data_IF_128210844231
#
_entry.id   IF_128210844231
#
_cell.length_a   1.000
_cell.length_b   1.000
_cell.length_c   1.000
_cell.angle_alpha   90.00
_cell.angle_beta   90.00
_cell.angle_gamma   90.00
#
_symmetry.space_group_name_H-M   'P 1'
#
loop_
_entity.id
_entity.type
_entity.pdbx_description
1 polymer ?
#
# COMPACT_ATOMS: atom_id res chain seq x y z
N UNK A 1 1.49 -19.77 13.32
CA UNK A 1 1.08 -21.38 12.11
C UNK A 1 -0.47 -21.71 12.97
N UNK A 2 -0.82 -21.58 13.51
CA UNK A 2 -2.28 -21.90 14.84
C UNK A 2 -3.47 -21.34 13.89
N UNK A 3 -3.55 -20.07 13.20
CA UNK A 3 -4.76 -19.53 13.04
C UNK A 3 -5.11 -20.11 11.93
N UNK A 4 -3.87 -20.14 10.83
CA UNK A 4 -4.54 -20.50 9.31
C UNK A 4 -4.53 -22.49 9.96
N UNK A 5 -4.71 -22.96 10.37
CA UNK A 5 -4.85 -24.42 10.88
C UNK A 5 -6.03 -24.87 11.15
N UNK A 6 -6.86 -23.95 11.79
CA UNK A 6 -8.41 -23.63 12.31
C UNK A 6 -9.33 -23.61 11.03
N UNK A 7 -8.65 -22.80 10.19
CA UNK A 7 -9.99 -22.17 9.56
C UNK A 7 -10.48 -23.32 8.15
N UNK A 8 -9.44 -24.15 7.52
CA UNK A 8 -9.55 -25.14 6.95
C UNK A 8 -11.25 -25.54 6.50
N UNK A 9 -11.90 -24.84 6.09
CA UNK A 9 -13.02 -25.57 4.78
C UNK A 9 -12.46 -25.03 3.48
N UNK A 10 -12.54 -26.02 2.13
CA UNK A 10 -12.16 -25.21 1.01
C UNK A 10 -12.19 -24.52 0.08
N UNK A 11 -13.27 -23.28 0.45
CA UNK A 11 -13.74 -21.92 0.11
C UNK A 11 -13.16 -21.02 0.80
N UNK A 12 -11.86 -20.67 1.65
CA UNK A 12 -12.31 -19.44 2.78
C UNK A 12 -11.31 -18.28 2.32
N UNK A 13 -11.40 -17.75 1.57
CA UNK A 13 -10.11 -16.49 1.32
C UNK A 13 -9.84 -16.13 3.12
N UNK A 14 -8.91 -15.80 3.17
CA UNK A 14 -7.96 -15.29 4.69
C UNK A 14 -7.37 -14.43 3.70
N UNK A 15 -7.80 -13.01 4.11
CA UNK A 15 -7.40 -11.72 3.95
C UNK A 15 -6.56 -11.48 5.21
N UNK A 16 -5.29 -10.95 4.84
CA UNK A 16 -4.58 -10.12 6.42
C UNK A 16 -4.41 -8.81 6.08
N UNK A 17 -5.42 -7.80 6.89
CA UNK A 17 -4.83 -6.78 7.11
C UNK A 17 -4.09 -6.31 8.02
N UNK A 18 -2.57 -5.73 7.63
CA UNK A 18 -1.90 -5.18 8.62
C UNK A 18 -1.23 -3.79 8.38
N UNK A 19 -1.13 -3.53 9.19
CA UNK A 19 0.24 -1.98 9.47
C UNK A 19 1.23 -1.98 9.07
N UNK A 20 2.59 -0.68 9.08
CA UNK A 20 3.42 -0.87 8.60
C UNK A 20 4.49 -1.40 9.80
N UNK A 21 4.30 -1.91 10.86
CA UNK A 21 4.92 -2.73 11.71
C UNK A 21 5.31 -4.10 10.98
N UNK A 22 4.25 -4.63 10.14
CA UNK A 22 4.12 -5.66 9.51
C UNK A 22 4.90 -5.89 8.28
N UNK A 23 5.69 -4.70 7.81
CA UNK A 23 5.82 -4.69 6.48
C UNK A 23 7.22 -5.06 6.27
N UNK A 24 7.72 -6.40 6.54
CA UNK A 24 8.58 -6.89 6.05
C UNK A 24 8.48 -8.42 4.81
N UNK A 25 9.50 -8.71 4.57
CA UNK A 25 9.25 -9.72 3.43
C UNK A 25 9.17 -11.18 3.73
N UNK A 26 9.65 -11.43 5.11
CA UNK A 26 9.71 -12.83 5.68
C UNK A 26 8.29 -12.89 5.92
N UNK A 27 7.36 -12.23 6.61
CA UNK A 27 6.16 -12.19 7.06
C UNK A 27 5.31 -12.08 5.67
N UNK A 28 5.29 -11.44 4.91
CA UNK A 28 4.58 -11.51 3.45
C UNK A 28 5.02 -12.96 2.56
N UNK A 29 6.23 -13.21 2.91
CA UNK A 29 6.40 -14.91 2.10
C UNK A 29 5.78 -15.73 3.02
N UNK A 30 5.31 -15.59 4.32
CA UNK A 30 4.62 -16.32 4.91
C UNK A 30 3.56 -16.15 4.62
N UNK A 31 2.61 -15.14 4.30
CA UNK A 31 1.46 -14.90 3.88
C UNK A 31 1.14 -15.98 2.43
N UNK A 32 1.88 -15.34 1.42
CA UNK A 32 1.96 -16.20 0.17
C UNK A 32 2.05 -17.88 0.68
N UNK A 33 2.88 -18.42 1.22
CA UNK A 33 3.17 -19.48 0.99
C UNK A 33 2.00 -20.52 1.91
N UNK A 34 1.31 -19.63 2.07
CA UNK A 34 0.57 -20.03 2.75
C UNK A 34 -0.96 -20.25 2.13
N UNK A 35 -1.30 -19.63 0.86
CA UNK A 35 -2.11 -19.09 -0.20
C UNK A 35 -3.21 -18.04 -0.01
N UNK A 36 -2.94 -17.64 1.25
CA UNK A 36 -3.49 -16.59 1.69
C UNK A 36 -3.34 -14.64 1.37
N UNK A 37 -4.53 -14.15 0.62
CA UNK A 37 -4.07 -12.39 0.60
C UNK A 37 -3.67 -11.18 1.94
N UNK A 38 -3.14 -10.49 1.51
CA UNK A 38 -2.53 -9.67 2.40
C UNK A 38 -2.83 -8.27 1.84
N UNK A 39 -2.81 -7.64 2.11
CA UNK A 39 -2.96 -6.06 2.27
C UNK A 39 -1.97 -5.13 3.54
N UNK A 40 -1.21 -4.61 3.49
CA UNK A 40 -0.01 -4.26 4.26
C UNK A 40 0.08 -2.80 4.66
N UNK A 41 -0.21 -1.81 4.99
CA UNK A 41 0.42 -0.66 4.71
C UNK A 41 1.93 -0.70 4.76
N UNK A 42 2.60 0.21 4.10
CA UNK A 42 4.28 0.07 3.63
C UNK A 42 4.64 1.41 4.17
N UNK A 43 5.84 1.00 5.02
CA UNK A 43 6.67 2.25 5.84
C UNK A 43 7.19 3.17 4.24
N UNK A 44 6.93 4.60 4.88
CA UNK A 44 7.54 5.31 3.50
C UNK A 44 9.32 5.93 3.29
N UNK A 45 9.52 4.35 1.84
CA UNK A 45 10.82 4.67 1.87
C UNK A 45 10.90 5.81 0.71
N UNK A 46 12.38 6.55 0.70
CA UNK A 46 12.74 6.94 -0.43
C UNK A 46 12.46 7.01 -2.04
N UNK A 47 13.04 5.61 -1.54
CA UNK A 47 12.81 4.79 -2.73
C UNK A 47 11.57 4.72 -4.03
N UNK A 48 10.31 4.49 -2.94
CA UNK A 48 9.10 4.31 -3.05
C UNK A 48 8.49 5.99 -3.74
N UNK A 49 8.78 6.50 -2.50
CA UNK A 49 8.62 8.27 -2.89
C UNK A 49 9.05 8.48 -4.15
N UNK A 50 10.33 8.07 -4.79
CA UNK A 50 11.12 8.76 -5.42
C UNK A 50 10.69 8.13 -6.97
N UNK A 51 9.99 6.67 -6.86
CA UNK A 51 9.14 5.93 -7.94
C UNK A 51 8.20 6.65 -8.43
N UNK A 52 7.14 6.30 -7.37
CA UNK A 52 5.99 7.52 -7.28
C UNK A 52 5.81 8.93 -7.69
N UNK A 53 7.21 9.60 -7.58
CA UNK A 53 7.28 11.01 -8.29
C UNK A 53 7.46 11.37 -9.47
N UNK A 54 8.26 10.11 -10.11
CA UNK A 54 8.66 9.95 -11.43
C UNK A 54 7.62 10.46 -12.29
N UNK A 55 7.73 11.31 -13.22
CA UNK A 55 7.05 12.07 -14.07
C UNK A 55 6.05 11.07 -15.04
N UNK A 56 6.91 9.63 -15.36
CA UNK A 56 5.79 8.83 -16.18
C UNK A 56 5.03 8.26 -15.68
N UNK A 57 4.01 8.19 -14.30
CA UNK A 57 3.58 7.79 -13.47
C UNK A 57 2.28 8.69 -13.44
N UNK A 58 1.62 8.36 -13.87
CA UNK A 58 0.16 8.15 -13.70
C UNK A 58 -1.10 8.16 -12.76
N UNK A 59 -0.98 9.13 -11.99
CA UNK A 59 -2.33 9.22 -10.82
C UNK A 59 -3.30 9.34 -11.32
N UNK A 60 -4.62 7.99 -11.26
CA UNK A 60 -5.75 8.29 -11.43
C UNK A 60 -6.65 8.58 -10.38
N UNK A 61 -7.29 10.11 -10.07
CA UNK A 61 -7.78 10.39 -9.44
C UNK A 61 -8.93 9.40 -9.51
N UNK A 62 -9.48 9.27 -7.66
CA UNK A 62 -10.73 8.61 -7.38
C UNK A 62 -11.36 9.36 -6.39
N UNK A 63 -12.40 8.95 -5.54
CA UNK A 63 -13.68 9.53 -4.40
C UNK A 63 -12.28 10.77 -3.32
N UNK A 64 -13.31 11.55 -3.15
CA UNK A 64 -12.79 12.34 -1.93
C UNK A 64 -11.33 12.92 -2.27
N UNK A 65 -10.96 13.66 -3.48
CA UNK A 65 -9.91 14.38 -3.52
C UNK A 65 -8.29 13.00 -3.40
N UNK A 66 -8.38 11.70 -3.40
CA UNK A 66 -7.39 10.75 -3.18
C UNK A 66 -7.42 10.51 -4.88
N UNK A 67 -5.78 9.76 -5.04
CA UNK A 67 -5.18 9.86 -5.96
C UNK A 67 -4.66 8.54 -5.66
N UNK A 68 -4.59 7.64 -6.62
CA UNK A 68 -4.32 6.16 -6.42
C UNK A 68 -3.13 5.78 -8.20
N UNK A 69 -2.03 4.83 -7.75
CA UNK A 69 -1.63 4.31 -9.27
C UNK A 69 -1.04 3.06 -8.23
N UNK A 70 -0.14 2.64 -9.39
CA UNK A 70 0.07 0.82 -8.71
C UNK A 70 2.07 0.94 -9.49
N UNK A 71 2.83 0.31 -8.81
CA UNK A 71 4.09 -0.01 -8.90
C UNK A 71 4.23 -1.52 -8.93
N UNK A 72 4.61 -2.26 -9.78
CA UNK A 72 5.47 -3.35 -9.18
C UNK A 72 6.80 -3.63 -9.16
N UNK A 73 7.94 -3.45 -8.35
CA UNK A 73 8.82 -3.37 -8.20
C UNK A 73 9.04 -4.05 -6.46
N UNK A 74 10.57 -4.68 -6.73
CA UNK A 74 11.27 -4.48 -5.52
C UNK A 74 12.06 -3.77 -4.48
N UNK A 75 11.98 -3.60 -3.54
CA UNK A 75 12.92 -3.26 -2.59
C UNK A 75 14.36 -3.81 -2.59
N UNK A 76 15.48 -2.68 -2.12
CA UNK A 76 16.57 -3.73 -2.43
C UNK A 76 17.26 -4.59 -1.32
N UNK A 77 16.43 -4.64 -0.55
CA UNK A 77 16.40 -6.18 -0.01
C UNK A 77 15.75 -7.61 0.16
N UNK A 78 14.48 -6.89 -0.95
CA UNK A 78 13.88 -7.87 -1.44
C UNK A 78 13.83 -9.11 -2.44
N UNK A 79 13.89 -10.13 -2.49
CA UNK A 79 13.69 -11.40 -3.64
C UNK A 79 12.97 -10.79 -4.78
N UNK A 80 11.80 -10.97 -4.78
CA UNK A 80 10.47 -10.82 -5.64
C UNK A 80 10.10 -9.48 -5.74
N UNK A 81 9.61 -9.38 -6.90
CA UNK A 81 8.75 -7.89 -6.84
C UNK A 81 7.42 -7.79 -6.64
N UNK A 82 7.10 -6.95 -5.94
CA UNK A 82 5.28 -6.68 -5.24
C UNK A 82 4.48 -6.21 -5.97
N UNK A 83 3.38 -6.39 -5.89
CA UNK A 83 2.74 -5.03 -6.33
C UNK A 83 2.30 -4.18 -5.03
N UNK A 84 2.75 -2.92 -5.45
CA UNK A 84 2.65 -1.94 -4.25
C UNK A 84 1.42 -0.84 -5.11
N UNK A 85 0.61 -0.09 -3.98
CA UNK A 85 -0.42 0.46 -4.41
C UNK A 85 -0.07 1.98 -3.76
N UNK A 86 0.15 3.15 -4.40
CA UNK A 86 0.47 4.28 -3.95
C UNK A 86 -0.55 4.93 -3.90
N UNK A 87 -1.16 5.68 -2.40
CA UNK A 87 -2.09 6.72 -2.67
C UNK A 87 -1.81 8.25 -2.50
N UNK A 88 -2.19 9.12 -3.04
CA UNK A 88 -1.97 10.62 -2.56
C UNK A 88 -3.35 11.57 -1.98
N UNK A 89 -2.84 12.35 -1.17
CA UNK A 89 -3.93 13.25 -0.75
C UNK A 89 -3.40 14.67 -0.83
N UNK A 90 -3.97 15.65 -1.40
CA UNK A 90 -3.74 16.96 -1.49
C UNK A 90 -3.34 17.25 -0.03
N UNK A 91 -2.43 17.95 0.16
CA UNK A 91 -2.28 18.74 1.60
C UNK A 91 -3.22 19.80 1.91
N UNK A 92 -4.01 20.04 3.20
CA UNK A 92 -4.53 21.47 2.90
C UNK A 92 -3.61 22.76 2.53
N UNK A 93 -4.50 23.77 1.97
CA UNK A 93 -3.79 24.96 1.43
C UNK A 93 -2.58 25.64 2.22
N UNK A 94 -2.97 25.94 3.60
CA UNK A 94 -2.50 26.42 4.61
C UNK A 94 -0.99 26.05 4.70
N UNK A 95 -0.97 24.42 4.46
CA UNK A 95 0.01 23.73 4.61
C UNK A 95 1.07 24.11 3.24
N UNK A 96 0.16 23.79 2.25
CA UNK A 96 0.52 23.92 0.77
C UNK A 96 1.31 25.41 0.91
N UNK A 97 1.13 26.40 1.43
CA UNK A 97 1.16 27.91 1.57
C UNK A 97 2.65 27.65 1.89
N UNK A 98 3.02 27.59 3.24
CA UNK A 98 4.48 27.20 4.03
C UNK A 98 5.19 26.33 3.24
N UNK A 99 5.12 25.25 2.24
CA UNK A 99 6.06 24.55 1.59
C UNK A 99 6.28 25.44 0.77
N UNK A 100 5.55 26.67 -0.03
CA UNK A 100 6.52 27.55 -0.67
C UNK A 100 7.65 27.81 -0.19
N UNK A 101 7.99 27.95 1.12
CA UNK A 101 9.59 27.97 1.45
C UNK A 101 10.03 26.91 1.93
N UNK A 102 9.48 25.80 1.88
CA UNK A 102 10.49 24.61 1.98
C UNK A 102 10.27 23.62 1.46
N UNK A 103 11.12 22.42 0.28
CA UNK A 103 11.17 22.06 -0.95
C UNK A 103 10.35 20.61 -0.09
N UNK A 104 9.32 20.28 0.35
CA UNK A 104 8.36 19.48 0.29
C UNK A 104 7.49 19.64 -0.32
N UNK A 105 6.38 17.89 -0.61
CA UNK A 105 5.58 17.69 -1.60
C UNK A 105 4.05 18.25 -1.38
N UNK A 106 3.72 18.83 -1.95
CA UNK A 106 2.17 19.46 -1.92
C UNK A 106 1.26 18.00 -1.30
N UNK A 107 1.20 16.83 -1.77
CA UNK A 107 0.91 15.55 -1.54
C UNK A 107 1.05 14.96 -0.08
N UNK A 108 0.63 14.56 0.38
CA UNK A 108 0.92 13.08 1.44
C UNK A 108 0.46 11.89 0.80
N UNK A 109 1.44 11.15 1.09
CA UNK A 109 1.88 9.50 0.47
C UNK A 109 1.83 8.56 1.40
N UNK A 110 0.86 7.50 0.80
CA UNK A 110 0.61 6.47 1.50
C UNK A 110 0.75 5.46 0.47
N UNK A 111 1.59 4.43 0.89
CA UNK A 111 1.98 3.01 0.68
C UNK A 111 1.71 2.18 1.07
N UNK A 112 1.05 0.97 -0.03
CA UNK A 112 0.77 -0.32 0.24
C UNK A 112 1.32 -1.52 -0.07
N UNK A 113 0.92 -2.65 0.09
CA UNK A 113 1.76 -3.56 -0.72
C UNK A 113 0.65 -4.86 -0.48
N UNK A 114 0.41 -5.55 -1.53
CA UNK A 114 -0.63 -6.44 -1.70
C UNK A 114 -0.46 -7.63 -2.84
N UNK A 115 -1.46 -8.95 -2.34
CA UNK A 115 -1.40 -9.73 -3.59
C UNK A 115 -2.43 -9.65 -4.21
N UNK A 116 -3.07 -8.65 -3.87
CA UNK A 116 -5.36 -8.50 -4.07
C UNK A 116 -4.87 -8.43 -5.13
N UNK A 117 -6.49 -8.78 -6.01
CA UNK A 117 -6.66 -8.00 -7.86
C UNK A 117 -7.84 -6.98 -7.75
N UNK A 118 -7.40 -6.34 -6.32
CA UNK A 118 -8.52 -5.39 -5.79
C UNK A 118 -8.17 -4.13 -6.68
N UNK A 119 -8.82 -3.66 -7.04
CA UNK A 119 -8.58 -2.16 -8.20
C UNK A 119 -7.92 -1.34 -6.56
N UNK A 120 -6.62 -0.19 -7.27
CA UNK A 120 -5.62 0.38 -6.11
C UNK A 120 -6.94 1.06 -5.20
N UNK A 121 -7.76 2.17 -5.51
CA UNK A 121 -9.03 2.27 -4.98
C UNK A 121 -9.66 1.70 -4.05
N UNK A 122 -9.63 0.64 -4.36
CA UNK A 122 -10.83 -0.58 -3.61
C UNK A 122 -9.54 -0.94 -2.42
N UNK A 123 -8.33 -0.96 -2.86
CA UNK A 123 -7.15 -1.78 -1.72
C UNK A 123 -7.26 -0.18 -0.55
N UNK A 124 -6.98 1.10 -0.77
CA UNK A 124 -7.26 1.85 -0.14
C UNK A 124 -8.51 2.01 0.98
N UNK A 125 -9.13 1.86 0.49
CA UNK A 125 -11.14 1.94 0.91
C UNK A 125 -11.01 0.91 2.09
N UNK A 126 -10.41 -0.29 1.63
CA UNK A 126 -10.34 -1.56 2.09
C UNK A 126 -9.59 -1.71 3.42
N UNK A 127 -8.75 -0.70 3.28
CA UNK A 127 -7.54 -0.95 4.39
C UNK A 127 -8.11 -0.17 5.36
N UNK A 128 -8.91 1.11 4.48
CA UNK A 128 -9.20 1.97 5.90
C UNK A 128 -10.69 2.03 6.57
N UNK A 129 -11.49 1.01 5.94
CA UNK A 129 -12.62 0.25 6.99
C UNK A 129 -12.28 -0.05 8.03
N UNK A 130 -12.44 0.94 9.36
CA UNK A 130 -12.50 0.42 10.56
C UNK A 130 -13.11 -0.82 10.27
N UNK A 131 -12.74 -1.64 11.46
CA UNK A 131 -13.27 -3.53 11.68
C UNK A 131 -14.82 -2.92 12.42
N UNK A 132 -15.89 -3.78 11.22
CA UNK A 132 -17.30 -3.96 11.66
C UNK A 132 -17.09 -5.36 12.62
#
# INVERSE_FOLDING_TARGET
KEIVANIKSDDLEILFRMDSGYFDEKIIETIESLGCKYLIKAKSYSTLTSQATNSSIVFVKGEEGRETTELYTKLVKWEKDRRFVVSRVLKPEKERAQLSLLEGSEYDYFFFVTNTTLLSEKVVIYYEKRGN
#
